data_IF_270676520245
#
_entry.id   IF_270676520245
#
_cell.length_a   1.000
_cell.length_b   1.000
_cell.length_c   1.000
_cell.angle_alpha   90.00
_cell.angle_beta   90.00
_cell.angle_gamma   90.00
#
_symmetry.space_group_name_H-M   'P 1'
#
loop_
_entity.id
_entity.type
_entity.pdbx_description
1 polymer ?
#
# COMPACT_ATOMS: atom_id res chain seq x y z
N UNK A 1 -9.13 -25.90 -10.22
CA UNK A 1 -8.83 -26.55 -9.10
C UNK A 1 -7.30 -25.55 -8.35
N UNK A 2 -7.83 -24.53 -7.14
CA UNK A 2 -6.26 -23.94 -6.79
C UNK A 2 -6.03 -22.54 -6.35
N UNK A 3 -7.47 -22.56 -5.10
CA UNK A 3 -7.49 -21.49 -4.44
C UNK A 3 -7.10 -21.74 -2.80
N UNK A 4 -5.54 -20.90 -2.59
CA UNK A 4 -4.70 -21.26 -1.63
C UNK A 4 -3.98 -19.90 -1.81
N UNK A 5 -3.55 -18.63 -1.08
CA UNK A 5 -4.01 -18.48 0.86
C UNK A 5 -4.46 -17.88 0.61
N UNK A 6 -5.86 -17.36 1.81
CA UNK A 6 -6.54 -16.97 2.57
C UNK A 6 -5.60 -16.39 4.01
N UNK A 7 -4.45 -16.45 4.03
CA UNK A 7 -3.29 -15.50 5.06
C UNK A 7 -2.92 -16.71 6.20
N UNK A 8 -2.68 -18.13 5.75
CA UNK A 8 -2.08 -19.27 6.51
C UNK A 8 -0.57 -18.89 6.29
N UNK A 9 -0.23 -19.17 8.04
CA UNK A 9 0.96 -19.69 8.43
C UNK A 9 1.39 -21.10 8.37
N UNK A 10 2.50 -21.66 7.81
CA UNK A 10 3.35 -22.59 7.81
C UNK A 10 4.34 -22.23 7.37
N UNK A 11 5.78 -22.19 8.52
CA UNK A 11 7.11 -22.06 8.46
C UNK A 11 7.50 -23.18 7.11
N UNK A 12 8.12 -22.43 6.03
CA UNK A 12 8.77 -23.08 4.88
C UNK A 12 10.12 -22.06 5.43
N UNK A 13 11.35 -22.02 5.87
CA UNK A 13 12.50 -21.61 5.91
C UNK A 13 12.81 -21.20 4.13
N UNK A 14 12.96 -20.01 3.56
CA UNK A 14 13.41 -19.64 2.81
C UNK A 14 14.25 -18.28 3.42
N UNK A 15 15.76 -18.96 3.68
CA UNK A 15 16.94 -18.21 3.60
C UNK A 15 17.51 -17.58 2.45
N UNK A 16 17.29 -16.07 3.10
CA UNK A 16 17.73 -14.80 2.48
C UNK A 16 18.50 -14.05 3.39
N UNK A 17 19.94 -14.42 3.22
CA UNK A 17 20.72 -13.51 3.68
C UNK A 17 21.16 -12.22 4.01
N UNK A 18 21.55 -12.44 5.45
CA UNK A 18 22.45 -11.30 5.54
C UNK A 18 22.14 -10.47 5.05
N UNK A 19 21.22 -9.25 5.22
CA UNK A 19 21.56 -7.41 4.49
C UNK A 19 22.32 -7.32 5.19
N UNK A 20 23.51 -6.37 4.69
CA UNK A 20 24.75 -5.98 5.08
C UNK A 20 24.16 -4.41 6.33
N UNK A 21 24.31 -4.16 7.06
CA UNK A 21 24.12 -2.69 7.71
C UNK A 21 24.87 -1.29 7.03
N UNK A 22 23.64 -1.03 5.63
CA UNK A 22 24.31 0.45 5.20
C UNK A 22 24.23 1.26 6.61
N UNK A 23 24.87 1.43 7.11
CA UNK A 23 25.76 2.52 7.64
C UNK A 23 25.77 3.56 6.51
N UNK A 24 25.92 4.48 6.89
CA UNK A 24 25.71 5.88 5.85
C UNK A 24 27.13 5.90 5.69
N UNK A 25 27.64 5.84 4.59
CA UNK A 25 28.34 5.81 3.80
C UNK A 25 28.07 6.16 2.45
N UNK A 26 27.32 7.18 2.16
CA UNK A 26 27.45 7.97 0.90
C UNK A 26 28.31 8.85 1.01
N UNK A 27 28.99 8.50 -0.12
CA UNK A 27 30.10 9.30 -0.56
C UNK A 27 30.01 11.10 -0.79
N UNK A 28 30.39 11.55 0.07
CA UNK A 28 30.14 13.33 -0.06
C UNK A 28 29.90 14.01 -0.87
N UNK A 29 29.45 13.49 -2.39
CA UNK A 29 29.32 14.27 -3.49
C UNK A 29 27.64 13.88 -4.40
N UNK A 30 26.94 13.11 -3.89
CA UNK A 30 25.64 13.19 -4.60
C UNK A 30 24.39 13.72 -3.52
N UNK A 31 23.81 15.06 -3.55
CA UNK A 31 22.82 15.37 -2.77
C UNK A 31 21.60 15.26 -3.57
N UNK A 32 20.17 14.79 -3.16
CA UNK A 32 18.88 14.47 -3.65
C UNK A 32 18.91 15.92 -4.31
N UNK A 33 18.37 15.88 -5.76
CA UNK A 33 17.64 16.45 -6.83
C UNK A 33 17.13 17.30 -5.62
N UNK A 34 17.41 18.80 -6.02
CA UNK A 34 15.80 19.54 -5.43
C UNK A 34 14.41 19.42 -6.24
N UNK A 35 13.37 19.64 -5.39
CA UNK A 35 11.67 19.02 -5.82
C UNK A 35 11.45 21.10 -6.56
N UNK A 36 10.84 20.50 -8.08
CA UNK A 36 11.33 21.82 -8.98
C UNK A 36 10.35 22.75 -8.26
N UNK A 37 9.02 22.68 -7.06
CA UNK A 37 8.46 23.44 -6.93
C UNK A 37 9.32 24.30 -5.21
N UNK A 38 10.40 23.10 -4.98
CA UNK A 38 11.28 24.42 -4.19
C UNK A 38 11.88 25.41 -4.45
N UNK A 39 12.89 24.45 -6.03
CA UNK A 39 13.26 25.41 -7.08
C UNK A 39 12.36 26.62 -7.41
N UNK A 40 11.34 26.71 -7.58
CA UNK A 40 10.30 27.70 -7.79
C UNK A 40 9.57 28.48 -7.08
N UNK A 41 9.66 27.83 -5.85
CA UNK A 41 8.83 28.95 -4.73
C UNK A 41 9.22 29.60 -3.77
N UNK A 42 10.99 29.44 -3.42
CA UNK A 42 11.68 29.82 -2.99
C UNK A 42 11.58 31.09 -3.35
N UNK A 43 11.73 32.51 -2.24
CA UNK A 43 12.70 33.72 -2.85
C UNK A 43 13.76 34.04 -2.94
N UNK A 44 14.44 34.29 -4.24
CA UNK A 44 15.64 34.66 -4.55
C UNK A 44 16.71 35.17 -3.45
N UNK A 45 15.99 35.84 -2.09
CA UNK A 45 16.35 35.98 -0.27
C UNK A 45 16.70 34.45 -0.16
N UNK A 46 16.64 33.50 -0.43
CA UNK A 46 16.98 31.90 0.45
C UNK A 46 18.21 31.38 -0.39
N UNK A 47 18.20 32.08 -1.82
CA UNK A 47 19.85 31.18 -2.60
C UNK A 47 20.68 31.27 -1.82
N UNK A 48 21.25 31.93 -1.03
CA UNK A 48 22.98 32.91 -0.32
C UNK A 48 22.78 31.39 0.69
N UNK A 49 21.55 30.81 1.00
CA UNK A 49 21.69 30.01 2.19
C UNK A 49 21.39 28.52 1.78
N UNK A 50 21.87 27.52 1.49
CA UNK A 50 21.43 26.58 0.58
C UNK A 50 21.33 25.03 1.49
N UNK A 51 21.62 25.05 2.50
CA UNK A 51 20.83 23.91 3.71
C UNK A 51 19.74 24.09 4.32
N UNK A 52 18.66 25.18 3.69
CA UNK A 52 17.32 25.85 4.25
C UNK A 52 16.60 25.39 2.69
N UNK A 53 16.96 25.35 1.90
CA UNK A 53 17.10 24.81 0.57
C UNK A 53 16.87 23.53 0.63
N UNK A 54 18.12 22.70 1.31
CA UNK A 54 18.12 21.33 1.22
C UNK A 54 16.90 21.08 2.60
N UNK A 55 16.85 21.44 3.61
CA UNK A 55 16.00 21.19 4.73
C UNK A 55 15.18 21.37 4.37
N UNK A 56 14.09 22.32 3.42
CA UNK A 56 13.08 22.07 3.15
C UNK A 56 12.45 21.56 1.98
N UNK A 57 13.29 20.64 1.05
CA UNK A 57 13.53 19.75 0.20
C UNK A 57 13.42 18.32 1.34
N UNK A 58 14.41 18.14 1.65
CA UNK A 58 14.38 16.57 3.03
C UNK A 58 13.16 16.70 3.50
N UNK A 59 12.35 17.52 3.74
CA UNK A 59 11.12 17.78 4.84
C UNK A 59 10.27 17.53 3.62
N UNK A 60 9.93 18.15 2.80
CA UNK A 60 8.74 17.79 1.57
C UNK A 60 8.96 16.19 0.68
N UNK A 61 10.29 16.00 0.20
CA UNK A 61 10.80 14.71 -0.76
C UNK A 61 9.48 13.28 0.02
N UNK A 62 9.49 12.89 1.51
CA UNK A 62 8.70 11.76 1.20
C UNK A 62 7.67 12.02 1.10
N UNK A 63 6.68 12.83 1.03
CA UNK A 63 5.03 13.00 0.92
C UNK A 63 4.99 13.32 -0.22
N UNK A 64 6.19 14.04 -1.01
CA UNK A 64 6.60 14.15 -2.83
C UNK A 64 6.37 12.65 -3.03
N UNK A 65 7.05 11.80 -2.74
CA UNK A 65 7.03 10.41 -3.57
C UNK A 65 5.99 9.61 -3.29
N UNK A 66 5.53 9.55 -2.03
CA UNK A 66 4.03 8.91 -1.80
C UNK A 66 2.61 9.66 -2.64
N UNK A 67 3.11 10.41 -2.66
CA UNK A 67 1.98 11.01 -3.88
C UNK A 67 2.24 11.13 -5.09
N UNK A 68 3.31 10.86 -5.56
CA UNK A 68 3.78 10.45 -7.07
C UNK A 68 4.09 8.79 -7.22
N UNK A 69 4.56 8.26 -6.28
CA UNK A 69 3.76 6.89 -6.29
C UNK A 69 2.25 7.06 -6.79
N UNK A 70 1.70 7.15 -5.85
CA UNK A 70 0.24 7.30 -6.16
C UNK A 70 -0.66 7.67 -7.20
N UNK A 71 -0.27 8.44 -7.95
CA UNK A 71 -0.59 9.19 -9.59
C UNK A 71 0.49 8.44 -10.32
N UNK A 72 1.35 7.26 -10.14
CA UNK A 72 2.20 6.55 -11.55
C UNK A 72 2.98 7.55 -12.02
N UNK A 73 3.61 8.69 -11.46
CA UNK A 73 4.37 9.28 -11.89
C UNK A 73 5.65 8.65 -12.04
N UNK A 74 5.97 7.61 -12.74
CA UNK A 74 7.33 6.69 -12.90
C UNK A 74 8.15 7.40 -13.18
N UNK A 75 8.75 8.25 -13.92
CA UNK A 75 9.75 9.74 -14.06
C UNK A 75 10.36 9.72 -12.68
N UNK A 76 9.52 10.49 -11.95
CA UNK A 76 9.96 11.11 -10.53
C UNK A 76 10.21 10.23 -9.85
N UNK A 77 9.39 9.11 -9.28
CA UNK A 77 9.71 8.50 -9.13
C UNK A 77 11.51 7.17 -9.04
N UNK A 78 11.28 7.17 -10.42
CA UNK A 78 13.07 6.62 -10.72
C UNK A 78 13.92 7.83 -11.12
N UNK A 79 14.22 9.15 -10.93
CA UNK A 79 14.79 9.89 -10.79
C UNK A 79 15.03 10.10 -9.23
N UNK A 80 13.91 9.95 -8.47
CA UNK A 80 14.43 9.85 -6.71
C UNK A 80 15.20 8.83 -6.22
N UNK A 81 14.79 7.52 -7.20
CA UNK A 81 15.26 6.15 -6.35
C UNK A 81 16.01 5.76 -6.05
N UNK A 82 17.50 6.54 -6.12
CA UNK A 82 18.58 6.61 -4.97
C UNK A 82 18.67 7.45 -3.93
N UNK A 83 17.46 8.21 -3.65
CA UNK A 83 17.68 9.23 -2.23
C UNK A 83 16.32 9.00 -1.60
N UNK A 84 15.58 8.25 -1.68
CA UNK A 84 14.59 8.05 -1.30
C UNK A 84 14.38 8.11 0.33
N UNK A 85 13.34 8.71 1.02
CA UNK A 85 12.53 8.96 2.23
C UNK A 85 11.32 8.61 1.33
N UNK A 86 10.84 7.14 1.29
CA UNK A 86 9.45 7.28 1.52
C UNK A 86 8.96 7.12 2.65
N UNK A 87 7.64 7.43 2.99
CA UNK A 87 7.09 6.83 4.06
C UNK A 87 6.53 5.73 3.97
N UNK A 88 5.17 4.80 4.79
CA UNK A 88 4.87 3.86 4.70
C UNK A 88 3.46 4.14 3.45
N UNK A 89 3.41 5.76 3.36
CA UNK A 89 2.12 5.13 2.34
C UNK A 89 2.87 5.55 0.79
N UNK A 90 3.92 5.43 0.61
CA UNK A 90 4.11 4.68 -1.09
C UNK A 90 3.96 3.26 -0.93
N UNK A 91 4.13 2.84 -0.22
CA UNK A 91 3.38 0.95 -0.03
C UNK A 91 2.03 0.97 -0.32
N UNK A 92 1.05 2.01 0.39
CA UNK A 92 -0.04 2.28 0.54
C UNK A 92 -0.62 2.19 -0.23
N UNK A 93 -0.06 3.41 -1.16
CA UNK A 93 -0.73 4.12 -1.89
C UNK A 93 -0.41 3.11 -3.61
N UNK A 94 0.87 2.47 -3.74
CA UNK A 94 1.20 1.73 -4.26
C UNK A 94 0.13 0.42 -4.31
N UNK A 95 -0.24 -0.27 -3.59
CA UNK A 95 -1.13 -1.41 -3.34
C UNK A 95 -2.42 -0.75 -3.70
N UNK A 96 -2.94 0.06 -3.27
CA UNK A 96 -4.08 0.84 -3.92
C UNK A 96 -4.37 1.17 -5.40
N UNK A 97 -3.38 1.40 -5.56
CA UNK A 97 -3.23 1.11 -7.28
C UNK A 97 -2.85 0.35 -7.94
N UNK A 98 -2.79 -1.40 -7.11
CA UNK A 98 -2.32 -2.68 -7.78
C UNK A 98 -1.13 -2.48 -8.22
N UNK A 99 0.07 -1.63 -8.10
CA UNK A 99 1.12 -1.44 -8.71
C UNK A 99 2.31 -2.56 -8.12
N UNK A 100 2.05 -3.82 -8.34
CA UNK A 100 3.05 -4.92 -7.82
C UNK A 100 4.47 -5.12 -8.06
N UNK A 101 4.84 -4.35 -8.91
CA UNK A 101 5.71 -4.08 -9.84
C UNK A 101 6.72 -3.18 -8.23
N UNK A 102 6.09 -2.54 -8.09
CA UNK A 102 6.47 -0.94 -7.25
C UNK A 102 6.56 -1.44 -5.81
N UNK A 103 5.44 -2.13 -5.16
CA UNK A 103 5.07 -2.71 -4.16
C UNK A 103 6.90 -3.87 -3.83
N UNK A 104 6.88 -4.71 -5.20
CA UNK A 104 8.18 -5.41 -4.80
C UNK A 104 9.73 -4.44 -5.26
N UNK A 105 9.36 -3.75 -5.63
CA UNK A 105 10.64 -2.89 -5.29
C UNK A 105 11.07 -1.79 -4.30
N UNK A 106 9.80 -1.62 -3.70
CA UNK A 106 9.84 -1.12 -2.21
C UNK A 106 10.47 -1.74 -1.33
N UNK A 107 9.93 -2.75 -0.97
CA UNK A 107 10.37 -3.97 -0.40
C UNK A 107 11.41 -4.61 -0.56
N UNK A 108 12.23 -4.38 -1.59
CA UNK A 108 13.70 -5.14 -1.72
C UNK A 108 14.45 -3.83 -1.05
N UNK A 109 13.81 -2.55 -1.42
CA UNK A 109 15.26 -1.80 -0.97
C UNK A 109 14.86 -0.71 0.20
N UNK A 110 13.54 -1.01 1.38
CA UNK A 110 13.05 -0.22 1.87
C UNK A 110 13.15 -1.12 3.33
N UNK A 111 13.12 -0.24 4.27
CA UNK A 111 12.33 -1.14 5.83
C UNK A 111 11.25 -0.73 6.45
N UNK A 112 10.75 0.44 6.15
CA UNK A 112 9.77 1.26 6.94
C UNK A 112 8.07 0.67 6.44
N UNK A 113 7.88 -0.27 4.88
CA UNK A 113 6.94 -1.75 5.09
C UNK A 113 5.56 -0.09 4.30
N UNK A 114 4.61 -0.89 5.05
CA UNK A 114 3.29 -0.68 5.36
C UNK A 114 2.51 -0.56 6.16
N UNK A 115 1.50 0.31 5.64
CA UNK A 115 0.11 -0.48 6.93
C UNK A 115 -0.85 -0.95 6.58
N UNK A 116 -1.94 -1.01 7.49
CA UNK A 116 -3.61 -1.88 6.94
C UNK A 116 -4.26 -0.99 5.80
N UNK A 117 -3.87 -0.19 5.86
CA UNK A 117 -4.41 0.53 4.32
C UNK A 117 -3.97 0.30 3.13
N UNK A 118 -2.51 -0.65 2.98
CA UNK A 118 -2.77 -0.70 1.92
C UNK A 118 -3.12 -2.21 1.40
N UNK A 119 -3.74 -2.86 2.28
CA UNK A 119 -4.77 -4.12 1.85
C UNK A 119 -6.29 -3.66 1.94
N UNK A 120 -6.60 -2.28 2.85
CA UNK A 120 -7.60 -2.02 2.39
C UNK A 120 -8.19 -1.26 0.92
N UNK A 121 -7.14 -0.24 0.74
CA UNK A 121 -6.65 0.12 -0.69
C UNK A 121 -7.02 -1.00 -1.78
N UNK A 122 -6.25 -1.89 -1.74
CA UNK A 122 -5.88 -3.08 -2.66
C UNK A 122 -7.28 -3.78 -2.54
N UNK A 123 -7.75 -4.59 -1.43
CA UNK A 123 -9.30 -4.44 -1.51
C UNK A 123 -10.52 -3.88 -1.96
N UNK A 124 -10.78 -2.65 -1.93
CA UNK A 124 -11.29 -1.05 -2.20
C UNK A 124 -11.18 -1.20 -3.60
N UNK A 125 -10.12 -1.87 -4.51
CA UNK A 125 -10.42 -1.41 -5.89
C UNK A 125 -9.82 -2.97 -6.81
N UNK A 126 -10.49 -3.97 -5.85
CA UNK A 126 -10.67 -5.15 -6.54
C UNK A 126 -8.39 -5.94 -6.54
N UNK A 127 -7.47 -5.44 -6.45
CA UNK A 127 -6.16 -6.02 -6.67
C UNK A 127 -5.73 -7.01 -6.18
N UNK A 128 -6.60 -8.36 -6.64
CA UNK A 128 -6.08 -10.04 -5.75
C UNK A 128 -4.63 -9.82 -5.74
N UNK A 129 -4.11 -9.90 -7.03
CA UNK A 129 -2.71 -9.71 -6.57
C UNK A 129 -1.87 -9.45 -5.78
N UNK A 130 -1.97 -8.16 -5.78
CA UNK A 130 -1.76 -7.35 -4.64
C UNK A 130 -1.82 -8.03 -3.43
N UNK A 131 -2.86 -8.22 -2.91
CA UNK A 131 -3.59 -8.75 -1.91
C UNK A 131 -3.16 -10.33 -1.13
N UNK A 132 -2.97 -11.29 -2.10
CA UNK A 132 -2.28 -11.99 -2.26
C UNK A 132 -0.60 -12.10 -1.51
N UNK A 133 0.12 -11.04 -2.49
CA UNK A 133 1.87 -10.45 -2.15
C UNK A 133 1.60 -10.11 -0.87
N UNK A 134 1.19 -9.23 -0.60
CA UNK A 134 0.68 -8.58 0.86
C UNK A 134 0.27 -9.49 2.04
N UNK A 135 -0.41 -10.68 1.55
CA UNK A 135 -0.55 -11.32 2.61
C UNK A 135 1.12 -12.39 2.94
N UNK A 136 1.56 -12.70 1.64
CA UNK A 136 2.82 -13.67 1.90
C UNK A 136 3.94 -12.69 2.87
N UNK A 137 4.12 -11.19 2.52
CA UNK A 137 5.26 -10.52 3.76
C UNK A 137 4.46 -9.74 4.94
N UNK A 138 3.08 -9.21 5.26
CA UNK A 138 2.44 -8.65 5.45
C UNK A 138 1.33 -9.43 6.35
N UNK A 139 1.54 -10.28 6.48
CA UNK A 139 -0.24 -10.96 6.93
C UNK A 139 -0.54 -10.38 8.25
N UNK A 140 0.28 -9.90 9.18
CA UNK A 140 -0.33 -9.55 10.40
C UNK A 140 -1.22 -8.15 10.08
N UNK A 141 -0.66 -7.14 9.63
CA UNK A 141 -1.29 -5.74 8.98
C UNK A 141 -2.81 -6.20 8.43
N UNK A 142 -3.09 -7.42 8.22
CA UNK A 142 -4.41 -7.39 7.07
C UNK A 142 -5.47 -7.56 8.12
N UNK A 143 -6.70 -6.68 7.67
CA UNK A 143 -7.89 -6.34 8.36
C UNK A 143 -9.28 -6.85 8.10
N UNK A 144 -9.71 -8.36 8.30
CA UNK A 144 -10.67 -8.68 6.99
C UNK A 144 -11.45 -8.02 6.82
N UNK A 145 -12.91 -7.52 7.77
CA UNK A 145 -13.44 -7.25 8.41
C UNK A 145 -13.64 -5.44 7.07
N UNK A 146 -12.56 -4.75 7.89
CA UNK A 146 -12.05 -3.42 6.89
C UNK A 146 -12.26 -3.76 5.47
N UNK A 147 -11.17 -4.93 5.39
CA UNK A 147 -11.05 -5.17 3.57
C UNK A 147 -12.34 -5.46 2.70
N UNK A 148 -13.38 -6.64 3.44
CA UNK A 148 -14.34 -6.72 3.05
C UNK A 148 -15.29 -5.78 3.19
N UNK A 149 -15.39 -4.54 4.49
CA UNK A 149 -16.75 -4.04 4.16
C UNK A 149 -15.97 -2.77 2.61
N UNK A 150 -14.61 -2.37 2.37
CA UNK A 150 -14.26 -1.90 1.53
C UNK A 150 -14.82 -2.21 0.30
N UNK A 151 -14.67 -3.87 0.12
CA UNK A 151 -15.01 -4.52 -1.07
C UNK A 151 -16.03 -4.42 -1.41
N UNK A 152 -17.30 -4.77 -0.35
CA UNK A 152 -18.69 -4.37 -0.69
C UNK A 152 -19.04 -2.92 -0.61
N UNK A 153 -18.73 -1.67 -0.29
CA UNK A 153 -19.17 -0.50 -0.61
C UNK A 153 -18.32 -0.46 -2.27
N UNK A 154 -17.60 -1.26 -2.73
CA UNK A 154 -16.95 -1.08 -4.20
C UNK A 154 -17.59 -1.84 -5.54
N UNK A 155 -18.23 -2.78 -4.92
CA UNK A 155 -19.07 -4.41 -5.78
C UNK A 155 -17.50 -4.73 -5.70
N UNK A 156 -16.81 -5.25 -4.81
CA UNK A 156 -16.04 -6.34 -5.24
C UNK A 156 -16.11 -7.84 -4.76
N UNK A 157 -17.74 -8.67 -5.53
CA UNK A 157 -17.84 -9.67 -5.10
C UNK A 157 -16.33 -10.90 -4.67
N UNK A 158 -15.60 -10.45 -5.75
CA UNK A 158 -14.06 -11.59 -5.36
C UNK A 158 -13.49 -11.64 -4.27
N UNK A 159 -13.36 -10.19 -3.80
CA UNK A 159 -12.99 -10.18 -2.89
C UNK A 159 -13.70 -10.10 -1.68
N UNK A 160 -14.45 -10.03 -1.66
CA UNK A 160 -15.57 -10.82 -0.43
C UNK A 160 -15.65 -11.60 -0.47
N UNK A 161 -15.91 -12.81 -1.49
CA UNK A 161 -15.76 -14.50 -1.39
C UNK A 161 -14.23 -14.97 -0.59
N UNK A 162 -13.50 -14.52 -1.37
CA UNK A 162 -12.17 -14.74 -0.61
C UNK A 162 -12.20 -14.54 0.94
N UNK A 163 -12.81 -13.80 1.67
CA UNK A 163 -12.54 -13.08 3.09
C UNK A 163 -13.37 -13.45 4.25
N UNK A 164 -14.57 -13.39 3.44
CA UNK A 164 -15.84 -13.46 4.18
C UNK A 164 -15.81 -14.87 5.76
N UNK A 165 -14.73 -15.73 5.14
CA UNK A 165 -14.60 -16.99 6.57
C UNK A 165 -14.39 -16.54 6.98
N UNK A 166 -13.01 -15.36 7.59
CA UNK A 166 -12.77 -14.80 8.35
C UNK A 166 -13.34 -14.03 9.03
N UNK A 167 -14.66 -13.32 8.99
CA UNK A 167 -15.43 -12.78 9.88
C UNK A 167 -16.69 -13.44 10.60
N UNK A 168 -16.88 -12.69 11.30
CA UNK A 168 -18.03 -12.27 12.54
C UNK A 168 -19.28 -12.51 11.46
N UNK A 169 -20.99 -12.66 11.81
CA UNK A 169 -22.26 -12.70 11.37
C UNK A 169 -22.11 -11.06 11.85
N UNK A 170 -21.64 -10.39 12.51
CA UNK A 170 -22.08 -8.79 12.72
C UNK A 170 -21.29 -7.90 11.89
N UNK A 171 -20.16 -8.35 11.68
CA UNK A 171 -19.09 -7.91 10.28
C UNK A 171 -19.46 -7.98 9.33
N UNK A 172 -20.27 -9.37 8.83
CA UNK A 172 -20.86 -9.95 7.54
C UNK A 172 -22.40 -8.35 7.17
N UNK A 173 -23.20 -8.47 8.43
CA UNK A 173 -24.41 -8.11 8.50
C UNK A 173 -23.99 -6.03 8.24
N UNK A 174 -22.72 -5.93 8.77
CA UNK A 174 -22.00 -4.48 8.77
C UNK A 174 -21.48 -4.31 7.12
N UNK A 175 -21.31 -5.51 5.99
CA UNK A 175 -20.86 -5.62 4.71
C UNK A 175 -21.76 -5.65 3.76
N UNK A 176 -23.08 -5.85 4.53
CA UNK A 176 -24.34 -6.29 4.09
C UNK A 176 -24.87 -4.58 3.90
N UNK A 177 -24.88 -4.35 5.07
CA UNK A 177 -25.10 -2.57 4.66
C UNK A 177 -24.55 -1.36 4.11
N UNK A 178 -23.24 -2.29 3.86
CA UNK A 178 -22.22 -1.25 2.99
C UNK A 178 -22.80 -1.08 1.71
N UNK A 179 -22.40 -2.27 1.12
CA UNK A 179 -23.18 -2.83 -0.01
C UNK A 179 -23.84 -2.03 -0.29
N UNK A 180 -25.02 -2.99 0.47
CA UNK A 180 -26.88 -2.16 0.13
C UNK A 180 -26.56 -0.56 -0.14
N UNK A 181 -26.13 0.20 0.93
CA UNK A 181 -26.02 2.00 0.63
C UNK A 181 -25.28 2.22 -0.65
N UNK A 182 -24.80 1.41 -0.88
CA UNK A 182 -23.87 1.89 -2.32
C UNK A 182 -24.36 1.29 -3.72
N UNK A 183 -25.44 0.58 -3.40
CA UNK A 183 -26.22 -0.02 -5.10
C UNK A 183 -25.75 -1.90 -5.10
N UNK A 184 -25.22 -1.97 -4.59
CA UNK A 184 -24.12 -3.30 -5.17
C UNK A 184 -24.63 -4.39 -4.69
N UNK A 185 -26.04 -4.44 -5.34
CA UNK A 185 -26.89 -5.67 -5.18
C UNK A 185 -26.21 -7.15 -5.35
N UNK A 186 -24.96 -7.75 -6.29
CA UNK A 186 -24.50 -8.33 -6.38
C UNK A 186 -23.94 -9.13 -4.99
N UNK A 187 -22.97 -8.07 -4.23
CA UNK A 187 -23.03 -8.38 -3.34
C UNK A 187 -23.46 -8.80 -2.20
N UNK A 188 -24.97 -7.45 -1.98
CA UNK A 188 -26.09 -8.27 -0.89
C UNK A 188 -26.72 -9.45 -1.00
N UNK A 189 -26.75 -10.34 -2.23
CA UNK A 189 -27.31 -11.04 -2.78
C UNK A 189 -26.10 -12.63 -1.99
N UNK A 190 -24.70 -12.39 -2.49
CA UNK A 190 -23.70 -13.35 -2.13
C UNK A 190 -23.61 -13.07 -0.45
N UNK A 191 -23.32 -12.06 0.37
CA UNK A 191 -23.69 -11.82 1.96
C UNK A 191 -24.58 -12.54 2.48
N UNK A 192 -25.72 -12.54 1.88
CA UNK A 192 -26.95 -13.17 2.56
C UNK A 192 -27.09 -14.20 2.49
N UNK A 193 -26.46 -14.97 0.99
CA UNK A 193 -26.49 -16.45 1.31
C UNK A 193 -25.22 -17.06 1.66
N UNK A 194 -24.40 -16.18 2.20
CA UNK A 194 -23.42 -16.86 2.65
C UNK A 194 -23.86 -16.96 4.51
N UNK A 195 -24.57 -16.26 4.77
CA UNK A 195 -24.89 -15.95 5.95
C UNK A 195 -25.96 -17.02 6.15
N UNK A 196 -26.98 -17.27 5.43
CA UNK A 196 -28.08 -18.33 5.19
C UNK A 196 -27.96 -19.48 5.49
N UNK A 197 -26.75 -20.15 4.80
CA UNK A 197 -25.78 -21.13 4.00
C UNK A 197 -24.74 -21.84 5.85
N UNK A 198 -24.42 -20.86 6.48
CA UNK A 198 -23.71 -21.00 7.81
C UNK A 198 -24.38 -21.23 8.75
N UNK A 199 -25.93 -21.03 8.98
CA UNK A 199 -26.76 -21.43 10.01
C UNK A 199 -26.94 -22.52 9.88
#
# INVERSE_FOLDING_TARGET
MGFKNPFAIASSLRHFAFIPQYSRSYSSSMEAPLLLHVKLALSPKFEPFPHILEFVNDLLLPRTIDGAVYNGLDRLVKDYEAFFPCTVGAMDGAAARGRLDILQRLQRTRREGCSSAAFIGAAAHAHLEVLWWLGEFYSKLARPAEMVQAAAQNGHVRVVELLWRRLSDSELESAVKAASSSGHNDVVVLLRAIMAAAR
#
